data_IF_847478394159
#
_entry.id   IF_847478394159
#
_cell.length_a   1.000
_cell.length_b   1.000
_cell.length_c   1.000
_cell.angle_alpha   90.00
_cell.angle_beta   90.00
_cell.angle_gamma   90.00
#
_symmetry.space_group_name_H-M   'P 1'
#
loop_
_entity.id
_entity.type
_entity.pdbx_description
1 polymer ?
#
# COMPACT_ATOMS: atom_id res chain seq x y z
N UNK A 1 61.26 33.14 4.02
CA UNK A 1 60.39 33.98 3.22
C UNK A 1 59.63 32.75 2.59
N UNK A 2 58.87 31.94 3.23
CA UNK A 2 58.61 30.46 2.81
C UNK A 2 57.32 29.95 3.61
N UNK A 3 56.79 30.57 4.62
CA UNK A 3 55.45 30.41 5.76
C UNK A 3 54.01 31.56 5.20
N UNK A 4 54.54 32.20 4.00
CA UNK A 4 53.49 33.01 3.33
C UNK A 4 52.60 32.18 1.99
N UNK A 5 53.22 31.63 1.41
CA UNK A 5 52.93 30.67 0.31
C UNK A 5 52.44 29.24 0.56
N UNK A 6 52.45 29.18 1.61
CA UNK A 6 51.40 27.90 1.82
C UNK A 6 50.38 28.13 2.22
N UNK A 7 50.24 29.41 2.99
CA UNK A 7 48.84 29.71 3.58
C UNK A 7 47.54 30.04 2.32
N UNK A 8 48.42 30.60 1.77
CA UNK A 8 47.98 30.73 0.38
C UNK A 8 47.02 29.95 -0.61
N UNK A 9 47.95 28.87 -0.61
CA UNK A 9 47.76 27.57 -1.16
C UNK A 9 46.59 26.45 -0.29
N UNK A 10 46.38 26.65 0.97
CA UNK A 10 45.44 26.38 2.11
C UNK A 10 43.85 26.81 1.41
N UNK A 11 44.22 28.32 1.65
CA UNK A 11 43.25 28.85 1.43
C UNK A 11 42.44 28.79 0.08
N UNK A 12 42.69 28.70 -1.23
CA UNK A 12 42.79 28.05 -2.51
C UNK A 12 42.06 27.29 -2.64
N UNK A 13 42.58 26.10 -1.53
CA UNK A 13 42.40 25.01 -1.69
C UNK A 13 40.71 24.68 -1.03
N UNK A 14 40.41 25.08 -0.23
CA UNK A 14 39.46 25.32 0.73
C UNK A 14 38.32 26.15 -0.04
N UNK A 15 38.69 27.18 -0.51
CA UNK A 15 38.03 27.94 -1.96
C UNK A 15 37.44 27.16 -2.66
N UNK A 16 38.42 26.32 -3.78
CA UNK A 16 38.05 25.51 -4.96
C UNK A 16 36.90 24.58 -4.06
N UNK A 17 36.96 23.69 -2.95
CA UNK A 17 36.29 22.86 -2.10
C UNK A 17 34.81 23.20 -2.21
N UNK A 18 35.03 24.37 -1.08
CA UNK A 18 33.66 25.39 -1.09
C UNK A 18 32.58 25.64 -2.66
N UNK A 19 33.43 26.50 -4.10
CA UNK A 19 32.91 26.19 -5.25
C UNK A 19 32.12 25.05 -5.82
N UNK A 20 33.09 23.70 -5.57
CA UNK A 20 32.68 22.69 -5.95
C UNK A 20 31.49 22.22 -5.71
N UNK A 21 31.55 22.05 -4.23
CA UNK A 21 30.31 21.46 -3.44
C UNK A 21 29.54 22.45 -3.86
N UNK A 22 29.46 23.65 -3.93
CA UNK A 22 27.74 24.26 -4.48
C UNK A 22 27.48 24.02 -5.90
N UNK A 23 28.81 24.24 -6.84
CA UNK A 23 28.01 24.16 -8.24
C UNK A 23 27.79 22.27 -8.41
N UNK A 24 27.92 21.45 -7.20
CA UNK A 24 27.35 20.27 -7.66
C UNK A 24 25.65 20.18 -7.04
N UNK A 25 25.57 20.84 -5.68
CA UNK A 25 24.30 21.12 -5.32
C UNK A 25 23.22 21.33 -6.49
N UNK A 26 24.02 22.80 -7.17
CA UNK A 26 23.05 23.46 -8.15
C UNK A 26 22.69 22.70 -9.45
N UNK A 27 23.79 22.14 -9.76
CA UNK A 27 24.07 20.82 -11.23
C UNK A 27 22.43 20.34 -10.81
N UNK A 28 22.42 19.37 -9.47
CA UNK A 28 21.59 18.43 -8.84
C UNK A 28 20.37 18.52 -8.89
N UNK A 29 19.88 20.23 -8.44
CA UNK A 29 19.13 20.94 -8.52
C UNK A 29 18.45 20.61 -10.07
N UNK A 30 19.30 21.45 -10.62
CA UNK A 30 19.01 21.96 -12.62
C UNK A 30 18.58 20.41 -12.48
N UNK A 31 18.74 20.05 -12.83
CA UNK A 31 18.67 17.71 -13.07
C UNK A 31 17.39 17.54 -12.67
N UNK A 32 17.47 17.58 -11.51
CA UNK A 32 15.52 17.72 -10.48
C UNK A 32 14.74 18.42 -11.31
N UNK A 33 14.75 19.61 -11.82
CA UNK A 33 13.96 20.69 -12.44
C UNK A 33 13.94 19.63 -13.76
N UNK A 34 14.54 19.65 -14.10
CA UNK A 34 14.37 18.72 -15.67
C UNK A 34 13.47 17.92 -15.51
N UNK A 35 13.90 17.12 -14.92
CA UNK A 35 12.89 15.45 -14.25
C UNK A 35 11.59 16.19 -14.04
N UNK A 36 10.58 17.45 -13.33
CA UNK A 36 9.76 17.70 -12.74
C UNK A 36 9.03 17.88 -14.77
N UNK A 37 9.57 18.64 -15.02
CA UNK A 37 9.37 19.59 -16.03
C UNK A 37 9.12 18.23 -17.40
N UNK A 38 9.82 17.43 -17.96
CA UNK A 38 9.30 16.15 -18.36
C UNK A 38 8.10 15.08 -18.02
N UNK A 39 8.57 15.64 -16.51
CA UNK A 39 6.92 14.77 -15.87
C UNK A 39 5.48 15.51 -16.42
N UNK A 40 5.80 16.72 -16.47
CA UNK A 40 4.66 17.65 -16.81
C UNK A 40 4.30 17.43 -18.28
N UNK A 41 5.39 17.20 -19.51
CA UNK A 41 5.33 17.47 -20.41
C UNK A 41 5.12 16.14 -21.02
N UNK A 42 4.88 14.90 -20.35
CA UNK A 42 4.60 13.54 -20.71
C UNK A 42 2.88 13.83 -20.40
N UNK A 43 2.46 14.41 -19.90
CA UNK A 43 0.76 14.20 -20.24
C UNK A 43 -0.27 14.94 -20.71
N UNK A 44 0.61 15.22 -21.76
CA UNK A 44 -0.40 15.64 -22.76
C UNK A 44 0.02 15.70 -24.22
N UNK A 45 -0.05 14.03 -24.42
CA UNK A 45 -0.18 13.53 -25.54
C UNK A 45 -0.48 11.83 -25.31
N UNK A 46 -1.52 11.86 -24.93
CA UNK A 46 -2.23 10.26 -25.68
C UNK A 46 -3.28 10.53 -26.36
N UNK A 47 -3.65 10.77 -27.66
CA UNK A 47 -3.93 10.83 -28.96
C UNK A 47 -3.79 9.89 -29.97
N UNK A 48 -4.56 8.80 -30.32
CA UNK A 48 -3.82 8.01 -31.31
C UNK A 48 -3.02 7.15 -31.39
N UNK A 49 -2.83 5.95 -30.79
CA UNK A 49 -2.30 4.74 -31.84
C UNK A 49 -3.70 3.24 -31.71
N UNK A 50 -3.42 2.63 -32.66
CA UNK A 50 -4.88 1.67 -33.13
C UNK A 50 -5.03 0.78 -31.84
N UNK A 51 -6.23 1.08 -31.02
CA UNK A 51 -6.92 -0.65 -30.52
C UNK A 51 -6.62 -1.87 -30.88
N UNK A 52 -6.00 -2.57 -30.85
CA UNK A 52 -5.75 -3.79 -30.91
C UNK A 52 -6.89 -4.22 -29.94
N UNK A 53 -8.37 -4.61 -30.11
CA UNK A 53 -9.16 -4.98 -29.24
C UNK A 53 -9.12 -7.08 -28.71
N UNK A 54 -8.58 -6.57 -27.17
CA UNK A 54 -8.28 -7.83 -26.22
C UNK A 54 -9.85 -7.71 -26.10
N UNK A 55 -11.03 -8.24 -27.05
CA UNK A 55 -12.53 -8.65 -26.37
C UNK A 55 -11.89 -9.25 -25.26
N UNK A 56 -12.48 -8.31 -23.90
CA UNK A 56 -12.44 -9.07 -23.13
C UNK A 56 -14.12 -8.05 -22.68
N UNK A 57 -15.42 -9.03 -23.57
CA UNK A 57 -16.89 -8.32 -23.96
C UNK A 57 -17.31 -9.00 -22.22
N UNK A 58 -16.69 -7.98 -21.55
CA UNK A 58 -18.03 -7.88 -20.07
C UNK A 58 -19.26 -7.66 -20.27
N UNK A 59 -20.12 -8.45 -20.91
CA UNK A 59 -21.38 -8.27 -20.81
C UNK A 59 -22.47 -7.37 -19.58
N UNK A 60 -22.86 -6.13 -20.17
CA UNK A 60 -23.56 -5.18 -19.61
C UNK A 60 -24.59 -6.06 -18.71
N UNK A 61 -25.05 -7.21 -18.82
CA UNK A 61 -26.12 -8.04 -18.17
C UNK A 61 -25.10 -8.49 -17.31
N UNK A 62 -24.10 -8.45 -16.71
CA UNK A 62 -23.72 -9.20 -15.46
C UNK A 62 -23.76 -7.83 -14.50
N UNK A 63 -23.78 -6.75 -15.02
CA UNK A 63 -24.67 -5.44 -14.37
C UNK A 63 -26.35 -5.08 -14.01
N UNK A 64 -27.08 -6.09 -14.55
CA UNK A 64 -27.89 -6.17 -14.74
C UNK A 64 -29.13 -7.43 -14.30
N UNK A 65 -28.08 -7.91 -13.67
CA UNK A 65 -28.50 -9.54 -13.29
C UNK A 65 -28.94 -9.16 -11.22
N UNK A 66 -30.86 -9.64 -11.62
CA UNK A 66 -31.60 -9.52 -10.57
C UNK A 66 -30.99 -8.91 -9.00
N UNK A 67 -31.75 -8.08 -8.65
CA UNK A 67 -31.74 -7.91 -7.36
C UNK A 67 -31.85 -8.56 -5.99
N UNK A 68 -30.82 -9.13 -5.81
CA UNK A 68 -30.77 -10.06 -4.29
C UNK A 68 -29.22 -10.34 -3.28
N UNK A 69 -28.27 -10.35 -4.59
CA UNK A 69 -27.09 -11.38 -3.72
C UNK A 69 -25.56 -11.09 -3.75
N UNK A 70 -24.90 -9.93 -4.36
CA UNK A 70 -23.47 -9.79 -3.91
C UNK A 70 -23.32 -8.47 -2.97
N UNK A 71 -22.54 -8.71 -1.68
CA UNK A 71 -22.46 -8.18 -0.91
C UNK A 71 -20.69 -7.64 -1.01
N UNK A 72 -20.35 -6.16 -0.86
CA UNK A 72 -19.56 -5.70 -1.09
C UNK A 72 -18.58 -5.66 -0.04
N UNK A 73 -17.19 -5.06 -0.46
CA UNK A 73 -15.85 -4.35 0.40
C UNK A 73 -15.75 -4.93 1.55
N UNK A 74 -15.42 -6.49 1.18
CA UNK A 74 -14.07 -6.94 2.12
C UNK A 74 -12.93 -5.96 2.80
N UNK A 75 -12.56 -5.16 3.31
CA UNK A 75 -11.68 -4.22 3.99
C UNK A 75 -10.97 -4.87 4.63
N UNK A 76 -9.67 -5.00 5.01
CA UNK A 76 -8.30 -5.33 5.54
C UNK A 76 -7.80 -4.05 6.13
N UNK A 77 -7.86 -3.88 7.34
CA UNK A 77 -6.36 -3.11 7.50
C UNK A 77 -5.68 -3.52 8.67
N UNK A 78 -4.46 -3.36 8.42
CA UNK A 78 -3.35 -4.26 9.33
C UNK A 78 -2.43 -3.24 9.45
N UNK A 79 -1.67 -3.13 10.92
CA UNK A 79 -1.56 -2.71 11.87
C UNK A 79 0.08 -3.70 12.39
N UNK A 80 1.06 -3.76 11.94
CA UNK A 80 2.20 -4.21 12.37
C UNK A 80 3.64 -3.49 13.40
N UNK A 81 3.84 -3.86 13.98
CA UNK A 81 5.61 -3.23 14.50
C UNK A 81 6.62 -3.89 13.61
N UNK A 82 6.14 -4.90 12.83
CA UNK A 82 7.35 -6.26 11.74
C UNK A 82 7.56 -5.16 10.96
N UNK A 83 9.16 -5.17 10.42
CA UNK A 83 9.32 -4.75 8.66
C UNK A 83 8.76 -5.89 8.00
N UNK A 84 8.22 -5.42 6.74
CA UNK A 84 8.01 -5.95 5.66
C UNK A 84 8.61 -6.37 4.39
N UNK A 85 9.59 -5.18 4.66
CA UNK A 85 10.23 -4.52 3.64
C UNK A 85 9.80 -4.90 2.13
N UNK A 86 10.45 -5.15 1.23
CA UNK A 86 10.18 -5.30 -0.17
C UNK A 86 8.87 -6.31 -0.34
N UNK A 87 8.60 -7.41 0.77
CA UNK A 87 7.32 -8.01 0.24
C UNK A 87 6.11 -7.86 0.64
N UNK A 88 6.29 -6.59 1.22
CA UNK A 88 4.88 -5.73 1.08
C UNK A 88 3.57 -6.39 0.46
N UNK A 89 3.78 -5.87 -0.62
CA UNK A 89 2.91 -5.69 -1.65
C UNK A 89 2.69 -7.14 -1.79
N UNK A 90 3.51 -8.07 -2.14
CA UNK A 90 3.40 -9.49 -2.32
C UNK A 90 2.36 -9.97 -1.28
N UNK A 91 2.47 -9.96 0.21
CA UNK A 91 1.82 -10.16 1.41
C UNK A 91 0.55 -9.43 1.37
N UNK A 92 0.33 -8.05 1.11
CA UNK A 92 -1.23 -7.66 0.51
C UNK A 92 -1.77 -8.13 -0.31
N UNK A 93 -1.42 -8.66 -1.72
CA UNK A 93 -1.80 -9.61 -2.99
C UNK A 93 -2.43 -10.86 -2.32
N UNK A 94 -1.89 -11.22 -1.12
CA UNK A 94 -1.63 -12.76 -0.79
C UNK A 94 -2.94 -12.71 0.49
N UNK A 95 -3.03 -11.76 1.14
CA UNK A 95 -4.16 -11.41 1.89
C UNK A 95 -5.54 -11.46 1.00
N UNK A 96 -5.46 -10.05 0.09
CA UNK A 96 -6.67 -10.49 -0.50
C UNK A 96 -7.47 -11.42 -1.25
N UNK A 97 -6.28 -12.80 -1.82
CA UNK A 97 -7.02 -13.54 -2.29
C UNK A 97 -7.16 -14.61 -0.72
N UNK A 98 -6.73 -14.43 -0.16
CA UNK A 98 -7.52 -15.22 1.01
C UNK A 98 -8.62 -14.76 2.08
N UNK A 99 -8.77 -13.41 1.79
CA UNK A 99 -10.31 -12.68 2.10
C UNK A 99 -11.17 -13.41 0.76
N UNK A 100 -10.74 -13.11 -0.31
CA UNK A 100 -11.90 -13.75 -1.64
C UNK A 100 -11.52 -15.20 -1.29
N UNK A 101 -11.08 -15.96 -0.78
CA UNK A 101 -11.73 -17.72 -0.83
C UNK A 101 -12.47 -17.61 0.32
N UNK A 102 -12.26 -17.22 1.73
CA UNK A 102 -12.54 -17.03 2.77
C UNK A 102 -14.58 -16.54 2.90
N UNK A 103 -14.31 -15.19 2.33
CA UNK A 103 -16.14 -14.88 2.08
C UNK A 103 -16.57 -15.22 0.78
N UNK A 104 -15.92 -15.73 -0.48
CA UNK A 104 -16.68 -16.34 -1.18
C UNK A 104 -16.88 -14.57 -2.72
N UNK A 105 -16.17 -13.82 -1.75
CA UNK A 105 -17.00 -12.64 -3.20
C UNK A 105 -15.53 -12.35 -4.03
N UNK A 106 -16.27 -11.58 -5.13
CA UNK A 106 -15.07 -10.91 -5.77
C UNK A 106 -13.89 -10.20 -5.55
N UNK A 107 -12.75 -10.37 -5.63
CA UNK A 107 -11.25 -9.57 -5.45
C UNK A 107 -11.36 -8.32 -5.85
N UNK A 108 -12.22 -7.98 -6.63
CA UNK A 108 -12.52 -6.48 -7.16
C UNK A 108 -13.18 -5.64 -6.41
N UNK A 109 -13.96 -6.44 -5.26
CA UNK A 109 -14.10 -5.28 -4.09
C UNK A 109 -13.45 -5.34 -2.80
N UNK A 110 -12.62 -6.28 -2.95
CA UNK A 110 -11.70 -6.09 -1.75
C UNK A 110 -10.48 -5.27 -1.59
N UNK A 111 -10.44 -4.65 -0.58
CA UNK A 111 -9.53 -3.69 -0.13
C UNK A 111 -8.41 -4.35 1.37
N UNK A 112 -7.19 -4.20 0.71
CA UNK A 112 -5.78 -4.33 2.08
C UNK A 112 -4.68 -3.17 1.77
N UNK A 113 -5.32 -3.20 3.14
CA UNK A 113 -4.04 -1.70 3.44
C UNK A 113 -3.13 -2.37 4.62
N UNK A 114 -2.01 -2.58 4.33
CA UNK A 114 -0.84 -2.79 5.59
C UNK A 114 0.08 -1.62 6.43
N UNK A 115 0.13 -1.04 7.46
CA UNK A 115 0.99 -0.42 8.40
C UNK A 115 2.19 -0.75 8.78
N UNK A 116 3.45 -1.11 8.21
CA UNK A 116 4.44 -1.80 8.65
C UNK A 116 5.79 -0.84 9.20
N UNK A 117 6.16 -1.85 10.49
CA UNK A 117 7.15 -0.43 11.13
C UNK A 117 6.37 0.51 12.41
N UNK A 118 5.31 0.15 12.37
CA UNK A 118 4.44 1.11 13.36
C UNK A 118 4.81 0.63 15.16
N UNK A 119 4.58 1.82 15.75
CA UNK A 119 4.31 1.50 16.71
C UNK A 119 3.49 0.91 17.69
N UNK A 120 3.82 -0.74 17.94
CA UNK A 120 2.49 -1.98 18.28
C UNK A 120 3.29 -2.58 19.45
N UNK A 121 2.33 -2.11 20.62
CA UNK A 121 3.37 -2.88 21.78
C UNK A 121 1.61 -4.02 22.16
N UNK A 122 2.21 -5.54 22.39
CA UNK A 122 1.29 -6.72 22.73
C UNK A 122 1.59 -7.39 23.89
N UNK A 123 0.53 -7.39 25.23
CA UNK A 123 0.86 -7.67 26.60
C UNK A 123 1.72 -7.06 26.94
N UNK A 124 2.01 -6.20 26.84
CA UNK A 124 3.05 -5.09 27.79
C UNK A 124 4.85 -5.29 26.80
N UNK A 125 4.90 -6.15 25.82
CA UNK A 125 5.91 -5.99 25.29
C UNK A 125 6.09 -5.46 24.00
N UNK A 126 6.83 -5.16 23.40
CA UNK A 126 7.57 -4.64 21.93
C UNK A 126 7.95 -5.94 20.59
N UNK A 127 8.03 -7.00 21.09
CA UNK A 127 8.25 -7.70 20.36
C UNK A 127 7.18 -7.90 19.57
N UNK A 128 6.98 -8.62 18.39
CA UNK A 128 6.48 -8.34 17.08
C UNK A 128 5.02 -8.88 17.20
N UNK A 129 4.52 -8.00 16.99
CA UNK A 129 2.67 -8.05 16.72
C UNK A 129 1.98 -7.73 16.15
N UNK A 130 0.63 -7.66 15.61
CA UNK A 130 0.40 -7.07 14.92
C UNK A 130 -1.54 -7.07 15.07
N UNK A 131 -1.95 -6.00 15.02
CA UNK A 131 -3.47 -5.52 14.90
C UNK A 131 -4.26 -5.60 13.51
N UNK A 132 -5.26 -5.94 13.32
CA UNK A 132 -6.30 -6.03 12.06
C UNK A 132 -7.86 -5.50 12.65
N UNK A 133 -8.11 -4.96 11.63
CA UNK A 133 -9.81 -4.62 11.32
C UNK A 133 -10.17 -5.41 10.33
N UNK A 134 -11.39 -5.99 10.07
CA UNK A 134 -11.78 -6.39 8.88
C UNK A 134 -13.28 -5.83 8.62
N UNK A 135 -13.67 -4.15 8.02
CA UNK A 135 -15.22 -4.52 7.70
C UNK A 135 -15.37 -5.62 6.27
N UNK A 136 -16.62 -5.68 6.16
CA UNK A 136 -17.41 -6.44 5.33
C UNK A 136 -19.06 -6.21 5.61
N UNK A 137 -19.12 -6.24 4.45
CA UNK A 137 -21.28 -6.58 4.25
C UNK A 137 -20.95 -7.82 4.05
N UNK A 138 -21.40 -8.41 5.45
CA UNK A 138 -22.56 -9.87 5.60
C UNK A 138 -20.68 -10.68 5.33
N UNK A 139 -20.79 -11.96 5.37
CA UNK A 139 -19.47 -12.84 5.22
C UNK A 139 -18.62 -12.88 6.76
N UNK A 140 -18.82 -12.30 7.05
CA UNK A 140 -18.65 -12.76 9.08
C UNK A 140 -19.17 -13.32 9.85
N UNK A 141 -18.32 -14.84 9.93
CA UNK A 141 -19.35 -16.10 10.28
C UNK A 141 -17.65 -16.41 11.41
N UNK A 142 -18.24 -17.14 11.93
CA UNK A 142 -16.87 -17.96 12.88
C UNK A 142 -16.06 -18.68 11.85
N UNK A 143 -17.02 -19.28 10.98
CA UNK A 143 -15.99 -20.55 10.08
C UNK A 143 -15.16 -19.17 9.35
N UNK A 144 -15.36 -18.06 8.79
CA UNK A 144 -14.69 -17.40 7.14
C UNK A 144 -13.90 -16.67 8.31
N UNK A 145 -14.11 -16.09 9.29
CA UNK A 145 -13.42 -15.69 10.27
C UNK A 145 -12.24 -16.11 10.60
N UNK A 146 -11.95 -17.34 11.21
CA UNK A 146 -10.95 -18.46 11.61
C UNK A 146 -10.14 -18.77 9.96
N UNK A 147 -10.99 -18.84 9.51
CA UNK A 147 -9.94 -18.78 8.04
C UNK A 147 -9.06 -17.72 7.62
N UNK A 148 -9.77 -16.58 7.59
CA UNK A 148 -8.82 -15.10 7.39
C UNK A 148 -7.43 -14.93 8.42
N UNK A 149 -8.05 -14.88 9.66
CA UNK A 149 -6.76 -15.08 10.74
C UNK A 149 -6.35 -16.44 10.34
N UNK A 150 -6.48 -17.71 10.36
CA UNK A 150 -5.33 -18.39 10.63
C UNK A 150 -4.27 -17.76 9.17
N UNK A 151 -5.22 -17.43 7.97
CA UNK A 151 -4.41 -17.41 6.48
C UNK A 151 -3.32 -16.06 6.59
N UNK A 152 -3.63 -14.64 7.64
CA UNK A 152 -3.03 -13.73 7.52
C UNK A 152 -2.17 -14.07 8.81
N UNK A 153 -2.36 -14.68 9.97
CA UNK A 153 -1.49 -15.32 10.82
C UNK A 153 0.03 -15.62 9.96
N UNK A 154 -0.19 -16.78 9.38
CA UNK A 154 0.28 -17.51 8.38
C UNK A 154 1.74 -16.56 7.16
N UNK A 155 0.88 -15.78 6.82
CA UNK A 155 1.28 -14.45 6.16
C UNK A 155 2.56 -14.08 7.00
N UNK A 156 2.54 -13.67 8.24
CA UNK A 156 3.14 -12.54 8.94
C UNK A 156 4.12 -13.54 10.13
N UNK A 157 3.97 -14.92 10.33
CA UNK A 157 4.49 -15.84 10.98
C UNK A 157 6.35 -15.33 10.48
N UNK A 158 6.90 -15.54 8.74
CA UNK A 158 8.03 -15.28 8.69
C UNK A 158 8.83 -13.98 9.07
N UNK A 159 7.61 -13.12 9.30
CA UNK A 159 8.45 -11.78 10.04
C UNK A 159 8.28 -11.32 11.47
N UNK A 160 8.42 -12.72 12.24
CA UNK A 160 8.04 -12.64 13.68
C UNK A 160 6.90 -12.69 14.23
N UNK A 161 5.94 -12.35 13.69
CA UNK A 161 4.55 -12.21 14.02
C UNK A 161 3.73 -13.44 14.87
N UNK A 162 3.96 -13.66 16.08
CA UNK A 162 3.32 -15.06 15.92
C UNK A 162 2.10 -15.29 16.28
N UNK A 163 1.24 -16.29 15.95
CA UNK A 163 -0.48 -16.53 15.45
C UNK A 163 -0.73 -15.68 17.18
N UNK A 164 -0.48 -15.89 18.39
CA UNK A 164 -1.10 -15.88 19.87
C UNK A 164 -0.46 -14.04 19.81
N UNK A 165 -0.26 -13.23 19.13
CA UNK A 165 0.50 -11.78 18.90
C UNK A 165 -0.48 -10.65 18.14
N UNK A 166 -1.45 -11.80 17.20
CA UNK A 166 -2.84 -11.35 16.51
C UNK A 166 -3.64 -11.20 17.10
N UNK A 167 -4.21 -9.91 17.27
CA UNK A 167 -5.97 -9.43 16.66
C UNK A 167 -6.17 -8.81 15.18
N UNK A 168 -7.49 -9.99 15.09
CA UNK A 168 -7.93 -9.12 14.15
C UNK A 168 -9.75 -8.86 14.59
N UNK A 169 -10.09 -7.47 14.36
CA UNK A 169 -11.43 -7.40 14.76
C UNK A 169 -12.59 -7.71 13.32
N UNK A 170 -13.17 -8.03 13.74
CA UNK A 170 -14.05 -8.01 12.39
C UNK A 170 -15.61 -7.83 12.62
N UNK A 171 -16.18 -6.90 11.69
CA UNK A 171 -17.38 -5.98 11.68
C UNK A 171 -18.11 -6.07 10.55
N UNK A 172 -19.17 -6.31 11.14
CA UNK A 172 -20.23 -6.67 10.08
C UNK A 172 -20.98 -5.17 9.59
N UNK A 173 -21.33 -4.80 8.73
CA UNK A 173 -21.25 -3.45 8.31
C UNK A 173 -22.80 -3.95 7.39
N UNK A 174 -23.99 -2.50 8.08
CA UNK A 174 -24.91 -2.68 7.24
C UNK A 174 -24.92 -1.89 6.04
N UNK A 175 -25.67 -2.11 4.89
CA UNK A 175 -25.46 -1.36 3.46
C UNK A 175 -25.60 0.09 3.17
N UNK A 176 -25.98 1.20 4.19
CA UNK A 176 -26.52 2.15 4.51
C UNK A 176 -25.39 2.64 4.98
N UNK A 177 -24.35 1.81 5.61
CA UNK A 177 -23.22 2.55 6.50
C UNK A 177 -21.94 2.66 5.56
N UNK A 178 -22.07 1.54 4.53
CA UNK A 178 -20.76 1.88 3.39
C UNK A 178 -20.64 2.38 2.07
N UNK A 179 -20.06 3.38 2.20
CA UNK A 179 -19.81 4.49 0.95
C UNK A 179 -19.37 4.17 -0.41
N UNK A 180 -19.76 3.71 -1.59
CA UNK A 180 -19.08 3.73 -2.69
C UNK A 180 -19.60 4.19 -3.86
N UNK A 181 -18.66 4.82 -4.84
CA UNK A 181 -18.79 5.39 -6.34
C UNK A 181 -20.39 6.47 -6.13
N UNK A 182 -20.01 7.07 -5.21
CA UNK A 182 -20.58 8.20 -4.62
C UNK A 182 -21.99 8.09 -4.20
N UNK A 183 -22.25 7.12 -3.71
CA UNK A 183 -23.65 6.15 -3.19
C UNK A 183 -23.02 5.73 -2.10
N UNK A 184 -24.44 5.05 -1.28
CA UNK A 184 -24.10 3.92 -0.45
C UNK A 184 -24.48 2.41 -1.31
N UNK A 185 -23.82 1.45 -0.52
CA UNK A 185 -24.71 -0.02 -0.95
C UNK A 185 -26.35 0.03 -0.71
N UNK A 186 -26.81 0.95 -0.02
CA UNK A 186 -28.21 0.97 0.00
C UNK A 186 -29.06 1.73 -1.05
N UNK A 187 -28.16 2.51 -1.94
CA UNK A 187 -28.88 3.22 -2.78
C UNK A 187 -28.59 4.80 -3.09
#
# INVERSE_FOLDING_TARGET
>A
METLDSTLADANATIAMKYSSVITTLALYVSSLQAVTAFTANSRSIENRPTTSLNMSFSEAELNACPSTLPGDPSLTLITNADLGDKKMEIMKACSKAIQAATGKPESYIAVSITDKADVIFGGTDAPCALGNMYSLGGIAMESNGQIHAAVSDLLEPFGVGCSRMYINFFDMERSNIGWNRKTFAG
#
